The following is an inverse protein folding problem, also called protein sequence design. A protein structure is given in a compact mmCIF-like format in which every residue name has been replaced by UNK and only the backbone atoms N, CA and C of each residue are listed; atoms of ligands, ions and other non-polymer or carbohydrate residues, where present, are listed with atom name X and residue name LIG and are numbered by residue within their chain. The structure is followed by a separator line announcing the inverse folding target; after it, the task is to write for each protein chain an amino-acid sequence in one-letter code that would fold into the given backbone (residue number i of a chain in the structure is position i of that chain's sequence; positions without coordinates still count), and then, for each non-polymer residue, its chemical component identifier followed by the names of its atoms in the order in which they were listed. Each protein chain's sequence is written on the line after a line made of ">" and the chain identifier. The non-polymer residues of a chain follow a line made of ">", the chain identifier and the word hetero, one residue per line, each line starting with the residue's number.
data_IF_322790386828
#
_entry.id   IF_322790386828
#
_cell.length_a   1.000
_cell.length_b   1.000
_cell.length_c   1.000
_cell.angle_alpha   90.00
_cell.angle_beta   90.00
_cell.angle_gamma   90.00
#
_symmetry.space_group_name_H-M   'P 1'
#
loop_
_entity.id
_entity.type
_entity.pdbx_description
1 polymer ?
#
# COMPACT_ATOMS: atom_id res chain seq x y z
N UNK A 1 -7.41 7.75 -15.97
CA UNK A 1 -8.28 6.63 -15.26
C UNK A 1 -8.58 6.88 -14.04
N UNK A 2 -9.29 7.46 -13.26
CA UNK A 2 -10.20 7.23 -11.76
C UNK A 2 -9.91 5.84 -11.21
N UNK A 3 -8.66 5.13 -10.95
CA UNK A 3 -8.58 3.94 -10.54
C UNK A 3 -9.06 4.40 -9.10
N UNK A 4 -9.76 3.91 -8.57
CA UNK A 4 -10.25 4.09 -6.99
C UNK A 4 -9.64 2.90 -6.12
N UNK A 5 -9.44 3.54 -5.17
CA UNK A 5 -8.33 2.03 -4.78
C UNK A 5 -9.19 1.43 -3.62
N UNK A 6 -8.51 0.38 -3.55
CA UNK A 6 -9.78 -0.99 -2.57
C UNK A 6 -10.04 -0.34 -1.69
N UNK A 7 -9.37 0.19 -0.46
CA UNK A 7 -9.77 0.87 0.25
C UNK A 7 -9.85 2.41 0.73
N UNK A 8 -10.87 2.98 -0.01
CA UNK A 8 -10.93 4.34 -0.25
C UNK A 8 -10.86 5.25 0.65
N UNK A 9 -11.10 4.67 2.18
CA UNK A 9 -11.09 5.27 3.13
C UNK A 9 -10.18 5.29 4.10
N UNK A 10 -8.98 4.23 3.62
CA UNK A 10 -7.84 4.40 4.03
C UNK A 10 -6.72 5.52 3.30
N UNK A 11 -6.31 6.07 4.54
CA UNK A 11 -5.50 7.32 3.82
C UNK A 11 -3.92 7.30 4.31
N UNK A 12 -2.82 6.95 3.46
CA UNK A 12 -1.68 7.05 3.99
C UNK A 12 -0.68 7.92 3.17
N UNK A 13 -0.43 8.56 4.61
CA UNK A 13 0.67 9.57 3.48
C UNK A 13 2.36 8.52 3.19
N UNK A 14 2.12 9.02 2.00
CA UNK A 14 3.38 7.94 0.93
C UNK A 14 4.75 8.91 1.21
N UNK A 15 5.39 8.89 1.95
CA UNK A 15 6.76 9.89 1.94
C UNK A 15 7.72 8.76 0.97
N UNK A 16 7.88 9.86 -0.33
CA UNK A 16 8.85 9.09 -0.94
C UNK A 16 9.94 9.62 -1.27
N UNK A 17 10.45 10.30 0.00
CA UNK A 17 12.22 10.06 0.03
C UNK A 17 12.94 9.38 0.69
N UNK A 18 14.37 8.94 -0.08
CA UNK A 18 15.58 8.37 -0.14
C UNK A 18 15.05 6.78 -0.80
N UNK A 19 13.80 6.45 -1.13
CA UNK A 19 13.35 5.02 -2.15
C UNK A 19 13.41 3.59 -1.23
N UNK A 20 13.00 4.16 -0.39
CA UNK A 20 13.04 2.82 0.43
C UNK A 20 11.39 2.18 0.41
N UNK A 21 11.43 1.00 -0.41
CA UNK A 21 10.38 0.20 -0.96
C UNK A 21 9.78 0.18 0.77
N UNK A 22 10.53 -0.81 1.35
CA UNK A 22 10.53 -1.59 2.62
C UNK A 22 9.55 -0.76 3.50
N UNK A 23 9.64 0.87 3.62
CA UNK A 23 8.79 1.63 4.60
C UNK A 23 7.71 1.81 3.98
N UNK A 24 7.30 1.73 2.85
CA UNK A 24 6.04 2.20 2.09
C UNK A 24 5.29 0.69 2.52
N UNK A 25 5.86 -0.53 2.08
CA UNK A 25 5.29 -1.46 1.99
C UNK A 25 5.00 -1.93 3.86
N UNK A 26 5.68 -1.00 4.81
CA UNK A 26 5.21 -1.24 6.32
C UNK A 26 4.12 -0.44 6.55
N UNK A 27 4.47 0.96 6.06
CA UNK A 27 3.36 1.64 6.41
C UNK A 27 1.66 1.41 5.64
N UNK A 28 1.90 1.26 4.87
CA UNK A 28 0.36 0.07 4.35
C UNK A 28 0.18 -0.69 4.98
N UNK A 29 0.57 -1.50 5.41
CA UNK A 29 0.20 -2.74 6.20
C UNK A 29 -0.22 -2.56 7.72
N UNK A 30 0.62 -1.48 7.80
CA UNK A 30 0.25 -0.88 9.60
C UNK A 30 -1.75 -0.25 9.42
N UNK A 31 -1.71 0.32 8.11
CA UNK A 31 -2.86 1.30 8.10
C UNK A 31 -3.73 0.37 7.49
N UNK A 32 -3.94 -0.69 6.79
CA UNK A 32 -4.81 -2.30 6.84
C UNK A 32 -5.45 -2.57 7.58
N UNK A 33 -4.00 -3.32 8.49
CA UNK A 33 -4.59 -3.61 9.78
C UNK A 33 -5.00 -2.60 10.76
N UNK A 34 -4.85 -1.42 11.31
CA UNK A 34 -5.54 -0.42 11.95
C UNK A 34 -6.73 -0.19 11.72
N UNK A 35 -7.35 -0.28 10.93
CA UNK A 35 -8.61 0.00 9.74
C UNK A 35 -9.44 -1.56 9.92
N UNK A 36 -8.72 -2.52 10.62
CA UNK A 36 -9.38 -4.23 10.30
C UNK A 36 -9.35 -4.80 9.48
N UNK A 37 -8.73 -4.32 8.42
CA UNK A 37 -8.68 -5.27 7.28
C UNK A 37 -8.11 -6.65 7.53
N UNK A 38 -8.64 -7.90 6.99
CA UNK A 38 -7.97 -9.33 7.64
C UNK A 38 -6.61 -9.34 6.87
N UNK A 39 -6.48 -10.03 8.10
CA UNK A 39 -4.82 -10.59 7.39
C UNK A 39 -4.28 -11.29 6.61
N UNK A 40 -5.09 -11.98 5.92
CA UNK A 40 -5.28 -12.90 4.61
C UNK A 40 -5.02 -11.52 2.92
N UNK A 41 -5.71 -10.20 3.69
CA UNK A 41 -5.50 -9.40 2.61
C UNK A 41 -4.35 -8.37 2.74
N UNK A 42 -3.64 -8.16 3.93
CA UNK A 42 -2.46 -8.10 4.41
C UNK A 42 -1.64 -8.54 3.49
N UNK A 43 -1.72 -9.71 3.34
CA UNK A 43 -0.25 -10.86 3.03
C UNK A 43 -0.80 -10.34 1.68
N UNK A 44 -1.87 -10.57 0.86
CA UNK A 44 -2.29 -10.30 -0.66
C UNK A 44 -1.48 -9.29 -0.86
N UNK A 45 -1.97 -7.60 -0.22
CA UNK A 45 -0.87 -6.57 -0.58
C UNK A 45 0.32 -7.06 -0.61
N UNK A 46 1.03 -7.26 0.34
CA UNK A 46 2.35 -7.37 0.77
C UNK A 46 3.44 -8.55 -0.40
N UNK A 47 2.54 -9.62 -1.22
CA UNK A 47 3.03 -10.49 -2.11
C UNK A 47 2.94 -9.56 -3.40
N UNK A 48 1.80 -8.82 -2.96
CA UNK A 48 1.71 -8.32 -4.70
C UNK A 48 2.83 -7.22 -4.75
N UNK A 49 3.04 -6.22 -3.81
CA UNK A 49 4.00 -5.23 -3.22
C UNK A 49 5.49 -5.72 -3.72
N UNK A 50 6.10 -6.41 -3.31
CA UNK A 50 6.93 -7.46 -3.22
C UNK A 50 7.30 -8.07 -4.93
N UNK A 51 6.48 -8.15 -5.53
CA UNK A 51 6.73 -9.04 -6.91
C UNK A 51 7.50 -8.51 -7.79
N UNK A 52 8.01 -7.00 -7.62
CA UNK A 52 8.75 -6.70 -9.07
C UNK A 52 9.35 -5.28 -8.62
N UNK A 53 9.17 -4.10 -9.01
CA UNK A 53 10.26 -2.87 -8.61
C UNK A 53 9.57 -2.13 -7.84
N UNK A 54 10.33 -1.13 -7.49
CA UNK A 54 10.29 0.15 -6.49
C UNK A 54 8.79 0.57 -7.00
N UNK A 55 9.01 1.07 -8.49
CA UNK A 55 7.56 1.13 -8.85
C UNK A 55 6.00 0.27 -9.17
N UNK A 56 6.30 -0.97 -8.84
CA UNK A 56 5.59 -1.66 -8.69
C UNK A 56 4.89 -1.52 -7.23
N UNK A 57 5.53 -1.39 -6.05
CA UNK A 57 5.36 -1.19 -4.79
C UNK A 57 4.52 0.36 -4.69
N UNK A 58 4.75 0.92 -5.27
CA UNK A 58 4.24 2.95 -5.42
C UNK A 58 2.57 2.22 -5.98
N UNK A 59 2.68 1.61 -7.14
CA UNK A 59 1.59 1.60 -8.19
C UNK A 59 0.52 0.22 -7.53
N UNK A 60 1.00 -0.48 -6.74
CA UNK A 60 0.38 -1.42 -5.66
C UNK A 60 -0.27 -0.29 -4.39
N UNK A 61 0.32 0.47 -3.75
CA UNK A 61 0.08 1.16 -2.60
C UNK A 61 -1.51 1.84 -3.08
N UNK A 62 -0.75 2.65 -4.11
CA UNK A 62 -1.90 3.78 -4.71
C UNK A 62 -3.22 2.76 -5.19
N UNK A 63 -3.36 1.94 -5.59
CA UNK A 63 -4.58 0.78 -6.10
C UNK A 63 -5.32 0.50 -4.94
N UNK A 64 -4.06 0.53 -3.66
CA UNK A 64 -5.07 -0.51 -1.96
C UNK A 64 -5.40 0.24 -0.98
N UNK A 65 -5.31 1.51 -1.06
CA UNK A 65 -4.98 3.04 -0.07
C UNK A 65 -5.01 4.05 -1.07
N UNK A 66 -6.15 4.71 -0.24
CA UNK A 66 -5.96 6.54 -0.77
C UNK A 66 -4.46 6.79 -0.50
N UNK A 67 -3.61 7.05 -1.23
CA UNK A 67 -2.79 7.75 -1.02
C UNK A 67 -2.43 9.32 -0.90
N UNK A 68 -2.31 10.40 -0.08
CA UNK A 68 -2.10 11.40 0.40
C UNK A 68 -0.71 12.11 0.57
#
# INVERSE_FOLDING_TARGET
>A
MDLEPLFPHIEVVLVVEDGNAFNIIGTVRQALRQHGVEETRVVEFTEEATSADYDNVIRTAMRWVQVV
#
